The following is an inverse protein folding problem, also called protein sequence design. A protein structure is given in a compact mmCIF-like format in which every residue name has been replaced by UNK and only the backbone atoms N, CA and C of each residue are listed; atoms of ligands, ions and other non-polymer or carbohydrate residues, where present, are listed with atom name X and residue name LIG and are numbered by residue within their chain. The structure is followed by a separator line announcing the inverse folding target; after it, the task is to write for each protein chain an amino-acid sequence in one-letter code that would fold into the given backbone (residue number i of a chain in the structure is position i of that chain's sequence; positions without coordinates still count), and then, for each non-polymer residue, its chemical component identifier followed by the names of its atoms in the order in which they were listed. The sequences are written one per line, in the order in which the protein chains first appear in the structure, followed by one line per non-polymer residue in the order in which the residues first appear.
data_IF_499984655310
#
_entry.id   IF_499984655310
#
_cell.length_a   1.000
_cell.length_b   1.000
_cell.length_c   1.000
_cell.angle_alpha   90.00
_cell.angle_beta   90.00
_cell.angle_gamma   90.00
#
_symmetry.space_group_name_H-M   'P 1'
#
loop_
_entity.id
_entity.type
_entity.pdbx_description
1 polymer ?
#
# COMPACT_ATOMS: atom_id res chain seq x y z
N UNK A 1 6.27 37.41 -1.88
CA UNK A 1 5.09 37.09 -2.85
C UNK A 1 4.75 35.44 -2.17
N UNK A 2 3.40 35.13 -1.79
CA UNK A 2 3.39 33.92 -0.99
C UNK A 2 3.02 32.88 -2.31
N UNK A 3 3.63 32.25 -2.50
CA UNK A 3 3.35 30.82 -3.38
C UNK A 3 2.60 30.19 -3.05
N UNK A 4 1.05 30.73 -3.64
CA UNK A 4 -0.19 30.24 -3.45
C UNK A 4 0.16 28.37 -3.89
N UNK A 5 0.14 27.80 -3.62
CA UNK A 5 0.44 25.80 -3.42
C UNK A 5 -0.75 25.63 -3.42
N UNK A 6 -1.11 24.91 -4.85
CA UNK A 6 -2.67 24.30 -4.58
C UNK A 6 -2.52 23.15 -3.88
N UNK A 7 -3.90 22.95 -3.28
CA UNK A 7 -4.03 21.68 -2.19
C UNK A 7 -4.97 20.59 -3.50
N UNK A 8 -4.34 19.96 -3.45
CA UNK A 8 -4.51 18.44 -4.50
C UNK A 8 -5.19 17.21 -3.51
N UNK A 9 -6.24 17.23 -4.07
CA UNK A 9 -7.19 16.11 -2.70
C UNK A 9 -7.08 14.64 -4.14
N UNK A 10 -7.18 13.79 -3.04
CA UNK A 10 -7.19 12.50 -3.83
C UNK A 10 -8.97 12.04 -3.78
N UNK A 11 -9.41 11.48 -4.15
CA UNK A 11 -10.74 11.31 -4.81
C UNK A 11 -12.10 10.76 -3.01
N UNK A 12 -11.01 10.20 -1.73
CA UNK A 12 -11.77 10.19 -1.10
C UNK A 12 -11.53 11.63 -0.33
N UNK A 13 -10.67 11.97 -0.36
CA UNK A 13 -10.55 13.21 0.48
C UNK A 13 -11.14 14.24 0.18
N UNK A 14 -11.36 14.76 -1.14
CA UNK A 14 -12.48 15.72 -2.02
C UNK A 14 -13.59 15.58 -1.76
N UNK A 15 -14.20 14.29 -1.59
CA UNK A 15 -15.68 13.56 -1.19
C UNK A 15 -15.53 14.23 0.11
N UNK A 16 -15.15 13.80 1.56
CA UNK A 16 -15.10 14.83 2.91
C UNK A 16 -15.16 15.93 3.30
N UNK A 17 -14.04 16.93 2.01
CA UNK A 17 -13.83 18.05 1.90
C UNK A 17 -15.27 18.79 1.29
N UNK A 18 -15.71 18.43 0.21
CA UNK A 18 -16.81 18.99 0.12
C UNK A 18 -18.29 18.78 0.65
N UNK A 19 -18.66 17.36 1.36
CA UNK A 19 -19.36 17.25 2.01
C UNK A 19 -19.19 18.44 3.47
N UNK A 20 -17.98 18.21 4.04
CA UNK A 20 -17.74 19.25 5.05
C UNK A 20 -17.79 20.95 4.33
N UNK A 21 -17.60 21.25 3.39
CA UNK A 21 -17.44 22.65 3.18
C UNK A 21 -19.18 23.03 3.04
N UNK A 22 -19.80 21.87 2.06
CA UNK A 22 -21.63 22.06 2.23
C UNK A 22 -22.32 22.45 3.65
N UNK A 23 -22.00 21.66 4.01
CA UNK A 23 -22.37 21.56 5.37
C UNK A 23 -22.20 22.67 6.45
N UNK A 24 -20.94 23.13 6.40
CA UNK A 24 -20.46 24.30 7.16
C UNK A 24 -21.10 25.52 6.74
N UNK A 25 -20.85 25.86 4.98
CA UNK A 25 -21.77 26.81 4.03
C UNK A 25 -23.15 27.09 4.42
N UNK A 26 -24.16 25.85 4.73
CA UNK A 26 -25.34 25.61 4.71
C UNK A 26 -25.99 25.82 6.05
N UNK A 27 -24.80 25.69 7.30
CA UNK A 27 -25.16 25.48 9.17
C UNK A 27 -26.22 24.12 9.25
N UNK A 28 -25.88 23.15 8.03
CA UNK A 28 -27.30 21.91 8.22
C UNK A 28 -26.78 20.93 9.43
N UNK A 29 -28.00 19.87 9.19
CA UNK A 29 -27.64 19.01 10.03
C UNK A 29 -26.43 17.86 9.88
N UNK A 30 -26.18 17.63 11.02
CA UNK A 30 -24.95 16.69 11.06
C UNK A 30 -24.75 15.24 10.67
N UNK A 31 -26.23 14.69 11.00
CA UNK A 31 -26.53 13.52 11.01
C UNK A 31 -26.33 12.75 9.53
N UNK A 32 -26.99 13.43 8.16
CA UNK A 32 -27.10 13.26 7.06
C UNK A 32 -25.25 13.14 6.48
N UNK A 33 -24.70 14.04 6.70
CA UNK A 33 -23.10 14.19 6.24
C UNK A 33 -22.45 12.45 7.35
N UNK A 34 -23.02 12.44 8.02
CA UNK A 34 -22.63 10.87 9.03
C UNK A 34 -22.91 9.51 8.39
N UNK A 35 -23.73 9.58 7.78
CA UNK A 35 -24.54 8.82 7.17
C UNK A 35 -23.75 8.99 5.94
N UNK A 36 -23.47 9.53 4.87
CA UNK A 36 -22.83 9.57 3.44
C UNK A 36 -21.67 9.71 3.53
N UNK A 37 -20.56 9.72 4.46
CA UNK A 37 -19.42 9.47 5.04
C UNK A 37 -19.33 8.18 5.46
N UNK A 38 -20.66 7.43 5.53
CA UNK A 38 -20.20 6.14 6.76
C UNK A 38 -19.47 6.47 7.80
N UNK A 39 -19.94 7.30 8.75
CA UNK A 39 -18.64 7.78 9.79
C UNK A 39 -20.30 8.42 10.84
N UNK A 40 -19.36 8.08 12.13
CA UNK A 40 -19.78 8.85 13.15
C UNK A 40 -19.76 10.30 13.53
N UNK A 41 -20.95 11.09 14.16
CA UNK A 41 -20.74 12.55 14.17
C UNK A 41 -20.07 13.05 14.98
N UNK A 42 -18.89 12.09 16.00
CA UNK A 42 -17.92 13.08 16.36
C UNK A 42 -16.97 12.80 15.19
N UNK A 43 -16.56 12.24 14.27
CA UNK A 43 -15.60 12.04 12.92
C UNK A 43 -16.35 13.46 12.16
N UNK A 44 -17.33 13.86 12.37
CA UNK A 44 -18.21 14.80 11.46
C UNK A 44 -17.59 15.86 12.22
N UNK A 45 -17.54 16.16 13.53
CA UNK A 45 -17.54 17.61 14.50
C UNK A 45 -16.23 17.58 14.11
N UNK A 46 -15.05 16.62 14.19
CA UNK A 46 -13.77 16.59 14.29
C UNK A 46 -13.27 17.21 12.83
N UNK A 47 -14.01 16.66 11.31
CA UNK A 47 -13.91 17.35 10.31
C UNK A 47 -13.91 18.80 10.15
N UNK A 48 -14.67 19.37 10.75
CA UNK A 48 -15.81 20.76 10.88
C UNK A 48 -14.64 21.70 11.76
N UNK A 49 -14.12 20.66 12.76
CA UNK A 49 -13.09 21.47 13.26
C UNK A 49 -11.84 21.84 12.79
N UNK A 50 -11.42 20.72 12.02
CA UNK A 50 -10.36 20.66 11.33
C UNK A 50 -10.14 21.70 9.89
N UNK A 51 -11.35 21.84 9.13
CA UNK A 51 -11.67 22.25 8.50
C UNK A 51 -11.87 24.17 8.98
N UNK A 52 -12.79 24.39 10.26
CA UNK A 52 -12.37 25.72 10.26
C UNK A 52 -10.61 26.43 10.86
N UNK A 53 -10.05 25.40 11.01
CA UNK A 53 -8.68 25.61 11.68
C UNK A 53 -7.84 25.69 10.50
N UNK A 54 -8.03 24.90 9.58
CA UNK A 54 -7.03 24.21 8.60
C UNK A 54 -7.75 24.78 7.09
N UNK A 55 -8.93 24.65 6.63
CA UNK A 55 -9.34 24.46 5.54
C UNK A 55 -9.23 23.57 4.56
N UNK A 56 -8.57 23.69 3.32
CA UNK A 56 -8.83 22.43 2.80
C UNK A 56 -7.45 21.54 2.71
N UNK A 57 -6.62 22.02 3.29
CA UNK A 57 -5.59 21.31 3.54
C UNK A 57 -5.32 20.11 4.97
N UNK A 58 -6.22 20.47 5.53
CA UNK A 58 -6.84 19.47 6.38
C UNK A 58 -7.02 17.95 6.21
N UNK A 59 -8.10 18.10 4.89
CA UNK A 59 -7.81 17.05 4.22
C UNK A 59 -6.91 15.84 3.32
N UNK A 60 -5.91 16.43 3.42
CA UNK A 60 -4.53 15.32 3.11
C UNK A 60 -4.28 14.42 3.69
N UNK A 61 -4.52 13.46 3.89
CA UNK A 61 -3.59 12.39 4.65
C UNK A 61 -2.62 12.86 5.05
N UNK A 62 -2.16 12.88 6.66
CA UNK A 62 -0.60 12.89 7.27
C UNK A 62 0.26 12.21 6.70
N UNK A 63 -0.37 11.11 6.20
CA UNK A 63 1.06 9.90 6.06
C UNK A 63 1.63 10.39 4.51
N UNK A 64 1.01 11.74 4.02
CA UNK A 64 0.78 11.44 2.67
C UNK A 64 2.35 11.91 2.42
N UNK A 65 3.41 11.10 1.52
CA UNK A 65 4.93 11.95 0.81
C UNK A 65 5.92 11.39 2.12
N UNK A 66 5.05 10.80 3.57
CA UNK A 66 5.96 10.65 4.81
C UNK A 66 6.43 9.12 4.37
N UNK A 67 7.98 9.40 4.25
CA UNK A 67 8.78 7.74 4.27
C UNK A 67 8.70 7.13 5.81
N UNK A 68 8.12 6.06 6.60
CA UNK A 68 8.18 5.40 7.94
C UNK A 68 9.47 5.75 8.40
N UNK A 69 9.69 5.49 9.70
CA UNK A 69 11.05 5.91 10.35
C UNK A 69 12.34 4.48 10.24
N UNK A 70 11.65 4.03 9.55
CA UNK A 70 11.83 2.17 9.75
C UNK A 70 12.37 1.98 8.19
N UNK A 71 12.03 2.91 7.44
CA UNK A 71 12.03 2.76 5.93
C UNK A 71 13.97 2.66 5.87
N UNK A 72 13.98 1.87 4.97
CA UNK A 72 15.84 1.93 4.02
C UNK A 72 16.16 2.96 3.69
N UNK A 73 17.11 3.39 3.80
CA UNK A 73 17.39 4.38 3.27
C UNK A 73 18.08 4.13 1.41
N UNK A 74 17.62 5.38 0.40
CA UNK A 74 17.39 4.79 -0.93
C UNK A 74 19.14 4.00 -1.22
N UNK A 75 20.17 4.77 -0.56
CA UNK A 75 21.17 4.32 -0.57
C UNK A 75 21.70 2.62 -0.45
N UNK A 76 21.06 2.59 0.65
CA UNK A 76 21.37 0.92 1.29
C UNK A 76 20.09 -0.10 0.42
N UNK A 77 18.97 1.11 -0.44
CA UNK A 77 18.48 -0.24 -1.22
C UNK A 77 19.23 -0.42 -2.53
N UNK A 78 20.12 0.53 -2.94
CA UNK A 78 20.61 0.49 -4.32
C UNK A 78 21.94 -0.65 -3.72
N UNK A 79 22.73 -0.11 -2.73
CA UNK A 79 23.83 -1.05 -2.20
C UNK A 79 23.10 -2.81 -2.13
N UNK A 80 22.21 -3.14 -1.95
CA UNK A 80 21.37 -4.51 -1.60
C UNK A 80 21.25 -4.64 -3.30
N UNK A 81 21.09 -3.94 -4.23
CA UNK A 81 20.21 -4.58 -5.48
C UNK A 81 21.82 -4.70 -6.20
N UNK A 82 22.77 -4.36 -5.80
CA UNK A 82 24.16 -4.25 -6.66
C UNK A 82 24.92 -5.24 -5.77
N UNK A 83 24.57 -5.70 -4.73
CA UNK A 83 25.92 -6.82 -3.86
C UNK A 83 24.85 -8.15 -4.82
N UNK A 84 23.02 -7.95 -4.72
CA UNK A 84 22.82 -9.36 -5.53
C UNK A 84 23.28 -9.57 -6.90
N UNK A 85 22.94 -8.44 -7.55
CA UNK A 85 23.55 -8.61 -9.33
C UNK A 85 25.51 -9.30 -9.26
N UNK A 86 25.98 -8.48 -8.53
CA UNK A 86 27.94 -8.42 -8.59
C UNK A 86 28.21 -9.89 -8.04
N UNK A 87 27.47 -9.65 -6.86
CA UNK A 87 28.39 -10.92 -5.82
C UNK A 87 27.53 -11.72 -5.60
N UNK A 88 26.05 -11.98 -5.43
CA UNK A 88 25.06 -12.92 -4.96
C UNK A 88 24.24 -13.28 -5.78
N UNK A 89 24.38 -13.68 -7.04
CA UNK A 89 23.57 -13.15 -7.91
C UNK A 89 22.65 -15.13 -7.84
N UNK A 90 23.40 -15.82 -7.63
CA UNK A 90 22.39 -17.29 -7.33
C UNK A 90 21.87 -17.23 -5.82
N UNK A 91 21.95 -17.10 -5.22
CA UNK A 91 21.75 -16.92 -4.02
C UNK A 91 19.99 -16.80 -3.91
N UNK A 92 19.67 -17.61 -2.63
CA UNK A 92 17.66 -17.14 -2.59
C UNK A 92 18.10 -16.39 -1.24
N UNK A 93 16.83 -15.54 -1.88
CA UNK A 93 16.63 -14.22 -0.72
C UNK A 93 17.03 -14.33 0.67
N UNK A 94 16.75 -15.65 0.81
CA UNK A 94 16.95 -15.89 2.76
C UNK A 94 18.31 -16.24 2.82
N UNK A 95 18.98 -16.61 2.25
CA UNK A 95 20.32 -16.73 2.29
C UNK A 95 21.47 -15.70 1.57
N UNK A 96 20.21 -14.76 0.71
CA UNK A 96 20.96 -13.08 0.72
C UNK A 96 21.10 -12.92 1.84
N UNK A 97 19.80 -12.47 2.34
CA UNK A 97 19.47 -12.10 3.97
C UNK A 97 20.71 -12.25 4.72
N UNK A 98 21.23 -13.33 5.23
CA UNK A 98 22.06 -13.99 5.73
C UNK A 98 23.86 -13.48 5.48
N UNK A 99 23.73 -13.33 4.22
CA UNK A 99 25.01 -12.92 3.48
C UNK A 99 25.33 -11.52 3.47
N UNK A 100 24.61 -10.57 3.76
CA UNK A 100 24.05 -9.44 3.97
C UNK A 100 24.30 -9.14 5.48
N UNK A 101 23.76 -9.71 6.57
CA UNK A 101 24.13 -9.36 7.79
C UNK A 101 25.47 -10.05 7.77
N UNK A 102 25.93 -11.09 7.74
CA UNK A 102 27.29 -11.73 7.89
C UNK A 102 28.63 -10.86 7.26
N UNK A 103 28.42 -10.47 5.83
CA UNK A 103 29.50 -9.73 5.14
C UNK A 103 29.50 -8.60 4.76
N UNK A 104 27.94 -8.25 4.99
CA UNK A 104 27.92 -6.25 4.44
C UNK A 104 27.80 -5.55 5.81
N UNK A 105 27.07 -6.43 7.17
CA UNK A 105 26.86 -5.79 7.93
C UNK A 105 25.73 -5.07 7.78
N UNK A 106 24.57 -5.30 6.48
CA UNK A 106 23.51 -4.98 6.46
C UNK A 106 22.20 -6.21 6.79
N UNK A 107 21.38 -5.62 8.17
CA UNK A 107 20.43 -6.64 8.79
C UNK A 107 19.12 -6.22 7.69
N UNK A 108 18.45 -7.03 6.97
CA UNK A 108 17.52 -6.65 6.54
C UNK A 108 16.81 -8.13 5.84
N UNK A 109 15.48 -8.61 6.33
CA UNK A 109 15.20 -9.52 6.04
C UNK A 109 14.17 -9.94 4.52
N UNK A 110 14.71 -10.99 4.17
CA UNK A 110 14.22 -11.37 3.06
C UNK A 110 12.52 -11.35 2.33
N UNK A 111 11.76 -10.80 3.14
CA UNK A 111 10.40 -10.29 2.79
C UNK A 111 10.37 -8.47 2.40
N UNK A 112 11.61 -8.27 3.13
CA UNK A 112 12.08 -6.56 3.07
C UNK A 112 12.65 -6.82 1.27
N UNK A 113 13.55 -7.70 1.66
CA UNK A 113 14.64 -7.50 -0.25
C UNK A 113 13.44 -7.90 -1.31
N UNK A 114 12.13 -8.97 -0.94
CA UNK A 114 11.56 -9.15 -1.88
C UNK A 114 10.90 -8.10 -2.43
N UNK A 115 10.56 -6.87 -1.34
CA UNK A 115 9.37 -5.94 -1.55
C UNK A 115 10.39 -4.45 -2.36
N UNK A 116 11.78 -4.76 -2.36
CA UNK A 116 12.06 -3.92 -3.43
C UNK A 116 12.52 -3.87 -5.16
N UNK A 117 11.10 -2.99 -5.55
CA UNK A 117 11.23 -2.48 -6.92
C UNK A 117 11.60 -3.37 -7.71
N UNK A 118 12.82 -3.18 -7.84
CA UNK A 118 14.31 -3.63 -8.54
C UNK A 118 14.39 -4.89 -8.52
N UNK A 119 14.49 -5.46 -7.12
CA UNK A 119 14.86 -6.87 -7.05
C UNK A 119 13.37 -7.63 -7.53
N UNK A 120 12.16 -7.20 -7.13
CA UNK A 120 11.09 -8.06 -7.55
C UNK A 120 11.08 -8.14 -9.04
N UNK A 121 11.58 -7.25 -10.54
CA UNK A 121 12.12 -8.15 -11.21
C UNK A 121 12.80 -9.19 -11.83
N UNK A 122 13.59 -9.27 -11.04
CA UNK A 122 14.36 -10.15 -11.05
C UNK A 122 14.39 -11.46 -10.49
N UNK A 123 13.67 -11.58 -9.41
CA UNK A 123 12.80 -12.92 -8.71
C UNK A 123 11.84 -13.09 -9.71
N UNK A 124 11.36 -12.37 -10.31
CA UNK A 124 10.17 -12.35 -11.57
C UNK A 124 10.95 -13.99 -12.85
N UNK A 125 12.10 -13.01 -12.91
CA UNK A 125 12.88 -13.81 -13.96
C UNK A 125 13.53 -15.09 -13.55
N UNK A 126 13.83 -15.12 -12.50
CA UNK A 126 15.02 -16.55 -12.11
C UNK A 126 13.70 -17.43 -11.61
N UNK A 127 12.61 -17.06 -10.60
CA UNK A 127 11.42 -17.84 -10.49
C UNK A 127 11.09 -18.60 -11.69
N UNK A 128 10.90 -17.95 -13.00
CA UNK A 128 10.20 -18.61 -14.33
C UNK A 128 11.33 -19.68 -15.00
N UNK A 129 12.84 -19.42 -14.58
CA UNK A 129 13.86 -20.12 -15.12
C UNK A 129 13.56 -21.29 -14.00
N UNK A 130 13.18 -21.63 -12.85
CA UNK A 130 13.50 -23.08 -12.17
C UNK A 130 12.05 -22.93 -11.64
N UNK A 131 11.21 -22.16 -12.38
CA UNK A 131 9.90 -23.03 -11.73
C UNK A 131 9.54 -24.51 -12.45
N UNK A 132 9.41 -25.50 -11.81
CA UNK A 132 8.47 -26.42 -12.69
C UNK A 132 7.58 -26.48 -13.03
N UNK A 133 7.75 -27.24 -14.50
CA UNK A 133 6.24 -27.15 -15.22
C UNK A 133 5.18 -27.41 -13.85
N UNK A 134 4.12 -26.67 -13.92
CA UNK A 134 3.18 -27.33 -13.25
C UNK A 134 1.56 -27.95 -14.20
N UNK A 135 1.79 -28.51 -14.40
CA UNK A 135 0.93 -29.51 -15.10
C UNK A 135 -0.10 -30.70 -14.99
N UNK A 136 -0.23 -30.00 -13.56
CA UNK A 136 -0.76 -30.95 -12.42
C UNK A 136 -1.76 -29.99 -11.67
N UNK A 137 -2.69 -29.53 -12.06
CA UNK A 137 -4.28 -29.56 -12.29
C UNK A 137 -5.22 -29.65 -12.91
N UNK A 138 -5.65 -30.90 -13.78
CA UNK A 138 -6.13 -30.91 -14.50
C UNK A 138 -7.48 -31.31 -13.36
N UNK A 139 -8.22 -30.37 -12.83
CA UNK A 139 -8.73 -30.29 -11.94
C UNK A 139 -9.97 -31.68 -12.02
N UNK A 140 -9.47 -32.60 -11.25
CA UNK A 140 -10.44 -33.62 -11.13
C UNK A 140 -11.36 -33.49 -10.24
N UNK A 141 -12.60 -32.26 -10.51
CA UNK A 141 -14.04 -32.14 -9.68
C UNK A 141 -15.07 -32.99 -11.03
N UNK A 142 -15.15 -34.48 -11.20
CA UNK A 142 -15.65 -34.90 -11.47
C UNK A 142 -17.78 -34.37 -11.19
N UNK A 143 -18.25 -34.03 -11.42
CA UNK A 143 -19.73 -33.52 -11.73
C UNK A 143 -20.83 -34.57 -10.81
N UNK A 144 -20.54 -33.92 -9.41
CA UNK A 144 -21.42 -35.07 -8.57
C UNK A 144 -22.71 -35.33 -9.50
N UNK A 145 -23.51 -36.19 -9.79
CA UNK A 145 -24.78 -36.30 -10.83
C UNK A 145 -25.81 -35.72 -9.62
N UNK A 146 -26.60 -35.06 -10.29
CA UNK A 146 -27.50 -34.53 -9.23
C UNK A 146 -28.63 -35.65 -9.04
N UNK A 147 -28.72 -36.62 -8.12
CA UNK A 147 -29.75 -37.68 -7.51
C UNK A 147 -30.55 -36.42 -6.67
N UNK A 148 -31.52 -35.70 -7.83
CA UNK A 148 -32.84 -35.68 -7.21
C UNK A 148 -34.03 -34.74 -8.02
N UNK A 149 -34.57 -36.37 -9.06
CA UNK A 149 -35.73 -36.14 -9.29
C UNK A 149 -36.52 -37.43 -9.66
N UNK A 150 -36.61 -37.76 -8.50
CA UNK A 150 -37.47 -38.76 -8.20
C UNK A 150 -38.95 -38.38 -7.79
N UNK A 151 -39.90 -37.44 -8.35
CA UNK A 151 -41.39 -37.39 -7.74
C UNK A 151 -42.02 -37.78 -9.07
#
# INVERSE_FOLDING_TARGET
MDIIRKVVLRMNEEMKFRVIKKLVDKNGNKQRPAIELSCTVRTINRLIKGYKEEGKSFFIHGNRGRKPAIALDDTVKQDIVDLYRTKYEDSNLTHFSELLEEFEGIKVSATTIRSNEFLNSYIKKFNVQFALPVDNIKSVFEKQSNLEKLT
#
